data_IF_488589925870
#
_entry.id   IF_488589925870
#
_cell.length_a   1.000
_cell.length_b   1.000
_cell.length_c   1.000
_cell.angle_alpha   90.00
_cell.angle_beta   90.00
_cell.angle_gamma   90.00
#
_symmetry.space_group_name_H-M   'P 1'
#
loop_
_entity.id
_entity.type
_entity.pdbx_description
1 polymer ?
#
# COMPACT_ATOMS: atom_id res chain seq x y z
N UNK A 1 28.97 -1.03 1.66
CA UNK A 1 29.42 -0.14 2.57
C UNK A 1 28.10 0.79 3.15
N UNK A 2 27.59 0.67 3.98
CA UNK A 2 26.36 1.05 4.92
C UNK A 2 25.69 2.27 4.52
N UNK A 3 24.32 2.81 4.48
CA UNK A 3 23.60 4.42 4.61
C UNK A 3 24.61 5.02 5.69
N UNK A 4 24.77 6.37 5.21
CA UNK A 4 25.62 7.53 6.28
C UNK A 4 24.09 7.94 6.86
N UNK A 5 23.13 8.49 6.00
CA UNK A 5 21.59 9.42 6.55
C UNK A 5 20.64 8.51 5.54
N UNK A 6 19.53 8.08 6.63
CA UNK A 6 17.88 7.85 5.79
C UNK A 6 17.16 8.67 6.40
N UNK A 7 16.54 9.00 5.45
CA UNK A 7 14.91 10.09 5.61
C UNK A 7 13.80 9.07 5.80
N UNK A 8 13.46 9.46 7.10
CA UNK A 8 12.08 8.83 7.48
C UNK A 8 11.47 9.12 7.11
N UNK A 9 10.02 8.56 5.72
CA UNK A 9 8.88 9.61 5.05
C UNK A 9 7.70 9.02 6.20
N UNK A 10 7.45 8.65 7.11
CA UNK A 10 6.62 8.28 7.90
C UNK A 10 6.68 9.48 9.03
N UNK A 11 5.37 9.37 9.85
CA UNK A 11 4.95 9.82 10.98
C UNK A 11 4.54 8.48 12.32
N UNK A 12 4.52 9.26 13.44
CA UNK A 12 4.47 8.88 14.77
C UNK A 12 4.97 7.26 15.40
N UNK A 13 4.34 6.18 15.45
CA UNK A 13 5.15 5.44 16.14
C UNK A 13 5.86 4.30 15.08
N UNK A 14 5.75 4.78 13.78
CA UNK A 14 6.27 3.71 12.87
C UNK A 14 7.69 4.76 13.08
N UNK A 15 7.23 5.94 12.76
CA UNK A 15 8.97 6.89 12.47
C UNK A 15 9.83 6.50 13.68
N UNK A 16 8.83 6.45 15.05
CA UNK A 16 9.97 6.38 16.27
C UNK A 16 10.79 5.28 16.12
N UNK A 17 9.84 4.58 15.84
CA UNK A 17 10.69 2.51 15.59
C UNK A 17 11.57 2.34 14.93
N UNK A 18 11.53 3.15 13.82
CA UNK A 18 12.37 3.54 12.49
C UNK A 18 14.02 4.59 13.16
N UNK A 19 13.42 5.00 13.49
CA UNK A 19 14.44 6.07 14.34
C UNK A 19 15.02 5.43 15.56
N UNK A 20 14.78 4.95 16.24
CA UNK A 20 15.62 4.26 17.23
C UNK A 20 16.36 3.12 16.14
N UNK A 21 16.48 1.95 15.57
CA UNK A 21 17.07 0.89 14.94
C UNK A 21 17.73 1.92 13.92
N UNK A 22 17.88 3.35 13.23
CA UNK A 22 19.12 4.02 12.90
C UNK A 22 19.53 4.35 13.71
N UNK A 23 19.34 4.87 15.09
CA UNK A 23 20.44 5.15 16.22
C UNK A 23 20.84 3.97 16.52
N UNK A 24 20.77 2.74 17.03
CA UNK A 24 20.96 1.64 17.00
C UNK A 24 22.14 0.65 16.27
N UNK A 25 22.36 1.48 14.42
CA UNK A 25 23.08 1.29 13.62
C UNK A 25 24.12 2.35 13.36
N UNK A 26 23.85 3.33 14.33
CA UNK A 26 24.91 4.40 13.77
C UNK A 26 24.54 5.26 12.89
N UNK A 27 23.55 5.19 11.99
CA UNK A 27 22.65 5.98 11.30
C UNK A 27 22.10 7.45 11.23
N UNK A 28 22.37 8.46 10.73
CA UNK A 28 21.96 9.35 10.85
C UNK A 28 20.47 9.50 10.48
N UNK A 29 19.77 9.87 10.81
CA UNK A 29 18.22 10.27 11.04
C UNK A 29 17.58 11.44 10.76
N UNK A 30 16.91 11.69 9.09
CA UNK A 30 16.30 12.09 9.43
C UNK A 30 14.64 12.15 8.96
N UNK A 31 13.90 12.94 9.26
CA UNK A 31 12.63 12.83 9.10
C UNK A 31 11.90 13.79 8.78
N UNK A 32 10.66 13.63 7.63
CA UNK A 32 9.85 14.60 7.22
C UNK A 32 8.83 14.78 7.74
N UNK A 33 8.33 16.02 7.98
CA UNK A 33 7.10 16.14 8.80
C UNK A 33 5.98 17.25 8.75
N UNK A 34 4.44 17.10 8.29
CA UNK A 34 3.56 18.38 8.72
C UNK A 34 3.53 19.16 10.21
N UNK A 35 3.04 20.34 9.53
CA UNK A 35 3.08 21.30 10.64
C UNK A 35 1.92 20.85 11.99
N UNK A 36 1.36 19.68 11.65
CA UNK A 36 0.41 18.89 13.07
C UNK A 36 1.32 17.90 13.97
N UNK A 37 2.46 17.81 13.18
CA UNK A 37 2.83 16.91 13.93
C UNK A 37 4.74 17.76 14.52
N UNK A 38 4.79 18.88 14.24
CA UNK A 38 6.04 19.66 14.29
C UNK A 38 6.70 19.49 16.06
N UNK A 39 6.23 18.90 16.98
CA UNK A 39 6.24 18.73 17.97
C UNK A 39 6.43 17.32 18.56
N UNK A 40 5.97 16.01 17.52
CA UNK A 40 6.35 14.87 17.98
C UNK A 40 7.19 14.51 18.47
N UNK A 41 7.17 13.28 18.54
CA UNK A 41 8.36 12.62 19.74
C UNK A 41 9.20 12.02 18.51
N UNK A 42 9.21 11.59 17.42
CA UNK A 42 9.98 10.99 16.71
C UNK A 42 10.87 12.48 15.94
N UNK A 43 9.89 13.75 15.94
CA UNK A 43 10.91 14.76 15.34
C UNK A 43 11.58 15.50 16.54
N UNK A 44 11.12 15.01 17.44
CA UNK A 44 12.20 15.85 18.59
C UNK A 44 13.22 14.96 18.76
N UNK A 45 13.83 13.89 18.49
CA UNK A 45 14.28 12.82 18.36
C UNK A 45 15.30 12.80 17.32
N UNK A 46 15.02 13.27 16.23
CA UNK A 46 15.69 12.92 14.90
C UNK A 46 16.87 14.01 14.71
N UNK A 47 17.95 13.64 14.00
CA UNK A 47 19.22 14.34 13.84
C UNK A 47 18.76 15.43 12.88
N UNK A 48 18.20 15.33 12.02
CA UNK A 48 17.67 16.43 11.00
C UNK A 48 15.75 16.03 10.91
N UNK A 49 15.06 17.31 10.94
CA UNK A 49 14.05 17.20 11.43
C UNK A 49 13.07 18.29 9.66
N UNK A 50 12.97 17.84 9.15
CA UNK A 50 12.59 18.67 8.14
C UNK A 50 11.14 18.91 7.80
N UNK A 51 10.62 20.52 7.63
CA UNK A 51 9.18 20.66 7.37
C UNK A 51 8.76 20.93 6.20
N UNK A 52 7.84 19.81 6.15
CA UNK A 52 6.97 19.73 4.62
C UNK A 52 5.37 20.33 4.51
N UNK A 53 5.57 21.41 5.19
CA UNK A 53 4.18 22.05 5.37
C UNK A 53 3.24 22.16 4.31
N UNK A 54 1.83 21.33 4.48
CA UNK A 54 0.82 21.54 3.21
C UNK A 54 -0.70 22.10 3.56
N UNK A 55 -1.43 22.73 2.78
CA UNK A 55 -2.31 23.29 2.74
C UNK A 55 -3.08 21.91 4.02
N UNK A 56 -3.19 20.95 3.05
CA UNK A 56 -3.88 19.64 2.78
C UNK A 56 -2.57 19.02 3.96
N UNK A 57 -2.94 18.47 4.98
CA UNK A 57 -2.30 18.04 6.54
C UNK A 57 -1.67 16.48 5.55
N UNK A 58 -2.03 16.01 5.42
CA UNK A 58 -1.67 14.27 4.37
C UNK A 58 -0.39 14.41 3.33
N UNK A 59 -0.80 15.60 2.58
CA UNK A 59 -0.06 16.21 1.41
C UNK A 59 1.76 16.26 1.85
N UNK A 60 1.36 16.79 3.22
CA UNK A 60 3.07 16.74 4.11
C UNK A 60 3.38 15.39 3.72
N UNK A 61 3.07 13.69 3.51
CA UNK A 61 3.32 12.67 3.24
C UNK A 61 2.85 11.91 2.41
N UNK A 62 2.23 12.63 0.91
CA UNK A 62 1.63 11.59 0.14
C UNK A 62 2.19 12.52 -1.67
N UNK A 63 2.98 13.91 -0.94
CA UNK A 63 3.08 14.52 -1.55
C UNK A 63 4.63 13.69 -2.39
N UNK A 64 4.91 13.05 -3.60
CA UNK A 64 6.00 12.42 -3.91
C UNK A 64 7.50 13.12 -3.90
N UNK A 65 6.92 14.41 -5.13
CA UNK A 65 8.14 14.93 -4.88
C UNK A 65 8.56 15.95 -4.39
N UNK A 66 7.68 16.21 -3.46
CA UNK A 66 8.00 16.94 -1.82
C UNK A 66 9.04 15.97 -1.25
N UNK A 67 8.47 14.66 -0.66
CA UNK A 67 9.32 13.61 -0.56
C UNK A 67 10.69 13.37 -1.31
N UNK A 68 10.83 13.11 -2.50
CA UNK A 68 11.76 12.89 -3.04
C UNK A 68 12.67 14.17 -3.19
N UNK A 69 12.49 15.44 -3.27
CA UNK A 69 13.08 16.68 -3.15
C UNK A 69 13.83 16.71 -1.65
N UNK A 70 13.11 16.81 -0.82
CA UNK A 70 13.22 16.53 0.54
C UNK A 70 14.74 15.73 1.09
N UNK A 71 14.80 14.49 0.78
CA UNK A 71 15.89 13.36 0.45
C UNK A 71 17.31 13.77 -0.17
N UNK A 72 16.66 14.79 -1.69
CA UNK A 72 17.84 15.08 -1.91
C UNK A 72 18.48 16.06 -1.55
N UNK A 73 17.99 17.38 -1.14
CA UNK A 73 18.28 18.23 0.33
C UNK A 73 19.05 18.07 1.04
N UNK A 74 18.38 17.10 1.88
CA UNK A 74 18.72 16.11 2.56
C UNK A 74 20.28 15.74 2.58
N UNK A 75 20.56 15.73 1.18
CA UNK A 75 21.63 14.14 1.07
C UNK A 75 21.61 12.64 1.48
N UNK A 76 20.17 12.18 1.45
CA UNK A 76 19.75 10.89 1.97
C UNK A 76 19.97 9.78 1.05
N UNK A 77 21.43 9.00 1.72
CA UNK A 77 21.12 7.68 0.63
C UNK A 77 20.07 6.87 0.42
N UNK A 78 19.47 7.11 1.42
CA UNK A 78 18.47 5.99 1.03
C UNK A 78 16.58 6.39 1.84
N UNK A 79 15.78 6.07 1.66
CA UNK A 79 14.13 6.61 2.00
C UNK A 79 14.07 5.41 2.50
N UNK A 80 12.97 5.47 4.10
CA UNK A 80 12.44 4.32 4.49
C UNK A 80 10.70 4.59 4.57
N UNK A 81 10.23 3.61 4.40
CA UNK A 81 8.68 4.42 3.99
C UNK A 81 7.95 4.39 5.16
N UNK A 82 8.40 3.71 5.80
CA UNK A 82 7.56 2.93 6.99
C UNK A 82 6.28 1.88 6.44
N UNK A 83 5.23 1.97 6.98
CA UNK A 83 3.80 1.50 6.36
C UNK A 83 2.66 2.32 5.78
N UNK A 84 2.24 2.10 5.53
CA UNK A 84 0.64 2.94 4.63
C UNK A 84 1.57 4.04 3.43
N UNK A 85 0.80 5.57 3.72
CA UNK A 85 1.04 6.85 2.81
C UNK A 85 1.59 5.66 1.38
N UNK A 86 3.42 6.54 1.02
CA UNK A 86 3.90 6.07 0.02
C UNK A 86 4.36 4.61 0.19
N UNK A 87 4.43 3.70 0.89
CA UNK A 87 5.07 2.68 1.18
C UNK A 87 4.71 1.45 -0.14
N UNK A 88 3.62 1.71 -0.32
CA UNK A 88 2.99 1.28 -1.58
C UNK A 88 2.97 1.16 -3.07
N UNK A 89 3.56 2.81 -3.12
CA UNK A 89 3.64 3.41 -4.28
C UNK A 89 4.45 3.13 -5.18
N UNK A 90 3.94 2.10 -6.28
CA UNK A 90 5.58 2.41 -6.99
C UNK A 90 6.11 3.32 -7.84
N UNK A 91 5.13 4.71 -7.99
CA UNK A 91 5.60 5.61 -8.89
C UNK A 91 6.70 6.30 -7.36
N UNK A 92 6.18 6.56 -6.47
CA UNK A 92 7.39 7.08 -5.27
C UNK A 92 8.76 6.34 -5.54
N UNK A 93 8.67 4.72 -5.62
CA UNK A 93 9.98 4.05 -5.60
C UNK A 93 10.70 4.38 -7.12
N UNK A 94 10.02 4.24 -7.99
CA UNK A 94 10.74 4.92 -9.14
C UNK A 94 11.33 5.66 -9.30
N UNK A 95 10.67 6.80 -8.72
CA UNK A 95 11.10 8.28 -8.52
C UNK A 95 12.47 8.33 -8.03
N UNK A 96 12.18 7.54 -6.76
CA UNK A 96 13.87 7.43 -5.73
C UNK A 96 14.79 6.76 -6.47
N UNK A 97 13.81 5.85 -7.57
CA UNK A 97 15.46 4.98 -8.20
C UNK A 97 16.21 5.61 -9.26
N UNK A 98 15.40 6.53 -9.91
CA UNK A 98 15.44 7.78 -10.90
C UNK A 98 16.90 8.56 -10.50
N UNK A 99 16.61 8.98 -9.33
CA UNK A 99 17.45 10.02 -8.58
C UNK A 99 18.81 9.15 -7.84
N UNK A 100 18.45 7.85 -7.84
CA UNK A 100 19.46 6.97 -7.19
C UNK A 100 19.78 7.43 -5.89
N UNK A 101 18.03 6.99 -5.15
CA UNK A 101 18.84 7.27 -3.45
C UNK A 101 17.75 5.72 -3.27
N UNK A 102 18.00 4.94 -2.60
CA UNK A 102 17.72 3.46 -2.27
C UNK A 102 16.55 3.98 -1.67
N UNK A 103 14.91 3.08 -2.04
CA UNK A 103 14.20 3.00 -1.42
C UNK A 103 14.40 1.38 -0.47
N UNK A 104 14.53 1.96 0.99
CA UNK A 104 14.32 0.70 1.74
C UNK A 104 12.74 -0.36 1.92
N UNK A 105 12.76 -0.71 0.49
CA UNK A 105 11.63 -2.19 0.40
C UNK A 105 11.91 -2.69 -1.15
N UNK A 106 10.82 -3.09 -1.43
CA UNK A 106 11.27 -3.86 -3.07
C UNK A 106 11.18 -2.73 -4.26
N UNK A 107 11.76 -3.03 -4.74
CA UNK A 107 11.70 -2.85 -6.18
C UNK A 107 10.18 -2.26 -7.04
N UNK A 108 9.91 -0.81 -7.29
CA UNK A 108 8.84 -0.62 -8.44
C UNK A 108 7.79 -1.64 -8.74
N UNK A 109 9.32 -2.20 -9.62
CA UNK A 109 8.06 -3.46 -10.27
C UNK A 109 7.42 -4.37 -9.71
N UNK A 110 8.45 -4.71 -8.23
CA UNK A 110 7.65 -5.97 -7.52
C UNK A 110 6.52 -5.01 -6.92
N UNK A 111 6.57 -3.77 -6.23
CA UNK A 111 5.14 -3.30 -5.71
C UNK A 111 4.23 -2.77 -7.02
N UNK A 112 4.12 -2.94 -8.43
CA UNK A 112 3.43 -3.01 -9.27
C UNK A 112 2.95 -4.36 -9.13
N UNK A 113 3.62 -5.32 -9.45
CA UNK A 113 3.53 -6.74 -9.49
C UNK A 113 2.00 -6.83 -8.11
N UNK A 114 3.01 -7.03 -7.40
CA UNK A 114 1.54 -7.35 -5.47
C UNK A 114 0.84 -6.25 -5.27
N UNK A 115 0.64 -5.17 -5.88
CA UNK A 115 -0.22 -4.04 -6.06
C UNK A 115 -1.56 -4.52 -6.52
N UNK A 116 -1.64 -4.99 -7.71
CA UNK A 116 -2.66 -6.25 -8.61
C UNK A 116 -2.70 -7.34 -7.87
N UNK A 117 -4.29 -7.82 -7.37
CA UNK A 117 -4.41 -8.80 -6.53
C UNK A 117 -4.57 -9.88 -8.22
N UNK A 118 -4.53 -9.73 -9.07
CA UNK A 118 -4.77 -10.85 -9.98
C UNK A 118 -3.07 -11.14 -10.97
N UNK A 119 -2.34 -9.95 -10.77
CA UNK A 119 -1.31 -10.34 -11.49
C UNK A 119 -0.12 -10.91 -9.92
N UNK A 120 -0.41 -10.33 -8.91
CA UNK A 120 -0.16 -11.07 -8.23
C UNK A 120 0.03 -12.32 -7.60
N UNK A 121 -1.42 -13.16 -8.29
CA UNK A 121 -2.04 -14.51 -7.95
C UNK A 121 -1.39 -14.85 -9.04
N UNK A 122 -1.23 -14.82 -10.50
CA UNK A 122 -0.95 -15.01 -11.44
C UNK A 122 0.69 -15.51 -10.90
N UNK A 123 1.46 -14.53 -10.58
CA UNK A 123 2.55 -14.78 -10.73
C UNK A 123 3.17 -15.60 -9.41
N UNK A 124 2.27 -16.01 -8.46
CA UNK A 124 2.05 -16.90 -7.09
C UNK A 124 2.32 -18.42 -7.76
N UNK A 125 0.73 -18.30 -8.34
CA UNK A 125 0.82 -19.82 -9.08
C UNK A 125 1.85 -20.30 -10.29
N UNK A 126 2.46 -19.54 -10.63
CA UNK A 126 3.74 -19.94 -11.97
C UNK A 126 4.75 -20.04 -10.99
N UNK A 127 5.51 -19.51 -9.86
CA UNK A 127 6.15 -19.90 -8.98
C UNK A 127 5.89 -21.34 -8.17
N UNK A 128 4.58 -21.95 -8.46
CA UNK A 128 4.23 -23.36 -7.63
C UNK A 128 3.91 -23.11 -6.69
N UNK A 129 3.34 -21.75 -5.81
CA UNK A 129 3.33 -21.54 -4.75
C UNK A 129 1.11 -22.23 -4.81
N UNK A 130 0.47 -22.60 -3.78
CA UNK A 130 -0.63 -22.87 -3.38
C UNK A 130 -1.35 -21.45 -3.40
N UNK A 131 -2.43 -21.49 -4.49
CA UNK A 131 -3.44 -19.92 -4.37
C UNK A 131 -4.61 -20.14 -3.69
N UNK A 132 -5.49 -19.71 -3.38
CA UNK A 132 -6.83 -19.83 -2.86
C UNK A 132 -7.64 -20.20 -4.18
N UNK A 133 -8.57 -20.51 -5.09
CA UNK A 133 -9.52 -20.74 -5.64
C UNK A 133 -10.12 -18.85 -5.55
N UNK A 134 -10.28 -18.27 -7.08
CA UNK A 134 -10.98 -17.02 -7.48
C UNK A 134 -10.80 -16.53 -8.76
N UNK A 135 -11.24 -15.47 -9.09
CA UNK A 135 -11.13 -15.07 -10.60
C UNK A 135 -9.89 -14.44 -11.04
N UNK A 136 -9.22 -15.77 -12.18
CA UNK A 136 -8.10 -15.38 -12.79
C UNK A 136 -8.11 -13.54 -13.25
N UNK A 137 -9.42 -12.72 -14.03
CA UNK A 137 -9.62 -11.78 -14.44
C UNK A 137 -10.37 -10.74 -13.70
N UNK A 138 -10.47 -9.74 -14.10
CA UNK A 138 -11.35 -8.78 -13.22
C UNK A 138 -12.82 -9.30 -13.89
N UNK A 139 -13.74 -9.11 -12.89
CA UNK A 139 -15.01 -9.25 -13.02
C UNK A 139 -15.97 -8.22 -13.71
N UNK A 140 -16.34 -9.16 -14.92
CA UNK A 140 -16.99 -7.41 -15.67
C UNK A 140 -18.26 -7.73 -16.29
N UNK A 141 -18.83 -8.68 -15.17
CA UNK A 141 -20.63 -8.84 -15.56
C UNK A 141 -21.28 -9.64 -14.22
N UNK A 142 -22.71 -9.40 -13.54
CA UNK A 142 -23.08 -10.05 -12.04
C UNK A 142 -23.15 -11.78 -12.84
N UNK A 143 -23.42 -12.04 -13.92
CA UNK A 143 -23.62 -12.82 -14.40
C UNK A 143 -22.66 -14.19 -14.27
N UNK A 144 -21.11 -13.65 -14.89
CA UNK A 144 -20.09 -13.88 -14.97
C UNK A 144 -19.66 -14.29 -13.19
N UNK A 145 -19.85 -13.58 -12.48
CA UNK A 145 -19.14 -13.30 -11.08
C UNK A 145 -20.04 -14.10 -10.27
N UNK A 146 -21.48 -14.54 -10.47
CA UNK A 146 -22.48 -15.49 -9.93
C UNK A 146 -22.19 -16.77 -10.35
N UNK A 147 -21.56 -17.43 -11.32
CA UNK A 147 -21.02 -18.44 -11.90
C UNK A 147 -20.24 -18.80 -11.39
N UNK A 148 -18.77 -17.72 -10.89
CA UNK A 148 -17.73 -18.53 -10.76
C UNK A 148 -17.98 -18.46 -9.10
N UNK A 149 -18.84 -17.59 -8.17
CA UNK A 149 -19.17 -17.81 -7.03
C UNK A 149 -19.88 -18.92 -6.52
N UNK A 150 -20.41 -19.39 -7.75
CA UNK A 150 -21.41 -21.02 -7.60
C UNK A 150 -19.80 -22.00 -7.51
N UNK A 151 -19.25 -21.82 -8.82
CA UNK A 151 -18.17 -22.80 -8.52
C UNK A 151 -17.13 -23.03 -7.85
N UNK A 152 -16.74 -21.67 -6.92
CA UNK A 152 -15.94 -21.82 -5.44
C UNK A 152 -16.86 -22.33 -4.62
N UNK A 153 -18.11 -22.31 -4.16
CA UNK A 153 -18.87 -22.32 -3.08
C UNK A 153 -18.67 -21.37 -2.43
N UNK A 154 -19.99 -20.82 -1.77
CA UNK A 154 -20.41 -20.17 -0.73
C UNK A 154 -19.47 -20.35 0.54
N UNK A 155 -19.20 -19.40 1.67
CA UNK A 155 -19.09 -18.34 1.34
C UNK A 155 -17.60 -17.26 0.65
N UNK A 156 -18.40 -16.52 -0.39
CA UNK A 156 -17.36 -15.84 -1.09
C UNK A 156 -17.40 -14.23 -0.62
N UNK A 157 -16.07 -13.76 -0.44
CA UNK A 157 -15.70 -12.54 -0.32
C UNK A 157 -15.26 -12.01 -1.76
N UNK A 158 -16.22 -10.59 -1.96
CA UNK A 158 -15.85 -9.88 -2.70
C UNK A 158 -15.02 -8.85 -3.09
N UNK A 159 -13.96 -8.68 -3.49
CA UNK A 159 -12.83 -7.28 -3.43
C UNK A 159 -12.74 -6.49 -4.87
N UNK A 160 -12.61 -4.89 -4.46
CA UNK A 160 -11.64 -4.29 -5.37
C UNK A 160 -10.34 -5.41 -6.05
N UNK A 161 -10.42 -5.07 -7.19
CA UNK A 161 -8.81 -5.82 -8.02
C UNK A 161 -7.65 -4.59 -7.47
N UNK A 162 -7.39 -3.12 -7.40
CA UNK A 162 -6.77 -2.36 -7.03
C UNK A 162 -7.52 -2.07 -5.47
N UNK A 163 -6.45 -1.49 -4.99
CA UNK A 163 -6.30 -0.79 -3.56
C UNK A 163 -6.59 -1.84 -2.62
N UNK A 164 -6.06 -1.86 -1.06
CA UNK A 164 -6.23 -2.29 0.07
C UNK A 164 -6.40 -2.13 1.33
N UNK A 165 -6.80 -2.22 2.52
CA UNK A 165 -7.34 -2.02 4.04
C UNK A 165 -8.39 -2.51 3.94
N UNK A 166 -9.08 -3.12 3.23
CA UNK A 166 -10.93 -3.50 3.59
C UNK A 166 -11.52 -2.79 2.93
N UNK A 167 -11.28 -2.03 2.24
CA UNK A 167 -11.96 -0.91 1.23
C UNK A 167 -12.68 -1.63 0.08
N UNK A 168 -14.15 -1.65 -0.34
CA UNK A 168 -14.72 -2.57 -1.20
C UNK A 168 -14.28 -3.65 -1.08
N UNK A 169 -15.01 -4.56 0.33
CA UNK A 169 -14.74 -5.47 0.33
C UNK A 169 -16.08 -6.02 1.17
N UNK A 170 -16.98 -7.18 0.49
CA UNK A 170 -18.21 -7.69 0.54
C UNK A 170 -17.96 -8.97 0.99
N UNK A 171 -18.69 -9.69 2.35
CA UNK A 171 -18.93 -10.83 1.80
C UNK A 171 -20.16 -11.50 1.57
N UNK A 172 -20.22 -12.44 1.07
CA UNK A 172 -21.39 -12.90 0.66
C UNK A 172 -21.91 -14.35 0.60
N UNK A 173 -22.90 -14.54 1.79
CA UNK A 173 -22.79 -16.11 2.48
C UNK A 173 -24.27 -17.10 1.07
N UNK A 174 -25.02 -16.69 0.46
CA UNK A 174 -25.58 -16.85 -0.51
C UNK A 174 -26.03 -16.30 -1.48
N UNK A 175 -26.58 -17.03 -2.96
CA UNK A 175 -26.74 -16.67 -4.43
C UNK A 175 -27.47 -15.54 -4.76
N UNK A 176 -28.60 -15.03 -3.89
CA UNK A 176 -29.54 -14.06 -3.68
C UNK A 176 -28.78 -12.98 -3.19
N UNK A 177 -27.68 -12.54 -2.24
CA UNK A 177 -27.10 -11.49 -1.85
C UNK A 177 -26.14 -10.98 -2.47
N UNK A 178 -25.72 -12.34 -3.84
CA UNK A 178 -24.46 -11.73 -4.67
C UNK A 178 -25.04 -10.39 -5.36
N UNK A 179 -25.82 -9.86 -6.11
CA UNK A 179 -25.83 -9.16 -7.17
C UNK A 179 -26.05 -7.53 -6.42
N UNK A 180 -26.78 -7.67 -4.83
CA UNK A 180 -26.33 -6.64 -4.35
C UNK A 180 -24.94 -6.26 -3.83
N UNK A 181 -24.59 -7.22 -3.42
CA UNK A 181 -23.00 -7.09 -2.73
C UNK A 181 -22.35 -6.25 -3.94
N UNK A 182 -22.28 -7.11 -4.98
CA UNK A 182 -21.35 -6.50 -6.29
C UNK A 182 -21.59 -5.42 -6.56
N UNK A 183 -22.78 -5.07 -6.98
CA UNK A 183 -23.31 -3.19 -6.80
C UNK A 183 -22.74 -2.22 -5.54
N UNK A 184 -22.65 -2.71 -4.76
CA UNK A 184 -22.32 -2.22 -3.34
C UNK A 184 -20.87 -1.88 -3.58
N UNK A 185 -19.80 -2.95 -3.89
CA UNK A 185 -18.74 -3.15 -3.60
C UNK A 185 -18.03 -2.32 -4.91
N UNK A 186 -18.57 -2.39 -6.12
CA UNK A 186 -18.17 -1.40 -7.70
C UNK A 186 -18.67 -0.30 -7.11
N UNK A 187 -19.57 0.19 -6.47
CA UNK A 187 -19.51 1.89 -5.92
C UNK A 187 -18.63 2.28 -5.12
N UNK A 188 -18.14 1.35 -3.91
CA UNK A 188 -16.87 1.80 -2.86
C UNK A 188 -15.66 1.92 -3.98
N UNK A 189 -15.37 0.86 -4.61
CA UNK A 189 -14.53 1.03 -5.31
C UNK A 189 -13.97 2.11 -6.53
N UNK A 190 -15.25 2.33 -7.30
CA UNK A 190 -14.87 3.49 -7.94
C UNK A 190 -15.08 4.86 -7.10
N UNK A 191 -15.48 5.20 -6.22
CA UNK A 191 -15.38 6.31 -4.92
C UNK A 191 -13.89 6.64 -4.24
N UNK A 192 -13.22 5.02 -3.96
CA UNK A 192 -12.06 5.21 -2.55
C UNK A 192 -10.65 4.95 -4.06
N UNK A 193 -10.60 4.21 -5.23
CA UNK A 193 -9.88 4.03 -6.02
C UNK A 193 -9.81 4.52 -7.65
N UNK A 194 -11.29 4.97 -7.66
CA UNK A 194 -11.61 5.50 -9.42
C UNK A 194 -11.51 4.40 -10.68
N UNK A 195 -11.61 2.99 -9.84
CA UNK A 195 -11.79 1.38 -10.62
C UNK A 195 -13.08 0.99 -10.12
N UNK A 196 -13.71 0.04 -10.53
CA UNK A 196 -14.95 -0.52 -10.55
C UNK A 196 -14.27 -2.04 -10.67
N UNK A 197 -13.35 -2.60 -10.58
CA UNK A 197 -12.73 -3.88 -11.09
C UNK A 197 -13.18 -4.54 -10.05
N UNK A 198 -13.46 -5.58 -9.74
CA UNK A 198 -13.70 -6.32 -8.50
C UNK A 198 -13.12 -8.16 -8.87
N UNK A 199 -12.86 -8.51 -8.01
CA UNK A 199 -12.20 -9.92 -7.56
C UNK A 199 -13.22 -10.88 -6.75
N UNK A 200 -13.07 -12.23 -6.95
CA UNK A 200 -14.22 -12.67 -5.74
C UNK A 200 -13.03 -14.02 -5.37
N UNK A 201 -12.88 -14.28 -4.49
CA UNK A 201 -12.54 -15.56 -3.94
C UNK A 201 -13.37 -16.31 -2.55
N UNK A 202 -12.49 -17.38 -2.24
CA UNK A 202 -13.67 -17.68 -0.85
C UNK A 202 -13.03 -16.98 0.71
N UNK A 203 -14.06 -17.37 0.95
CA UNK A 203 -14.12 -16.02 2.38
C UNK A 203 -12.63 -17.04 3.44
N UNK A 204 -12.08 -16.47 3.97
CA UNK A 204 -11.34 -17.28 4.87
C UNK A 204 -11.64 -17.79 6.34
N UNK A 205 -12.85 -16.72 6.40
CA UNK A 205 -13.13 -16.61 8.02
C UNK A 205 -14.59 -17.00 8.51
N UNK A 206 -14.88 -17.85 7.55
CA UNK A 206 -16.13 -18.52 7.58
C UNK A 206 -16.25 -19.78 6.99
N UNK A 207 -15.03 -20.33 6.44
CA UNK A 207 -15.15 -21.44 6.74
C UNK A 207 -14.54 -22.96 8.04
N UNK A 208 -14.48 -22.22 9.17
CA UNK A 208 -13.68 -22.53 10.17
C UNK A 208 -15.32 -22.54 11.57
#
# INVERSE_FOLDING_TARGET
MGFKRVLIANRGEIALRILRTLRDMGIEAAIIHGREDRLSLPVQMADIAYPNYRTNPLDSYLDIEAVVQAAKELECDAVHPGYGFLAENAAFVARLEEEGITFIGPASGVITLLGDKIEARAAMEAAGLPTAKGSSEPIASAEVASALADDIGYPVIIKAAAGGGGIGMQIVHQADEFEGALKLCQSRAKSAFGDCLLYTSPSPRDSM
#
